data_IF_967189764271
#
_entry.id   IF_967189764271
#
_cell.length_a   1.000
_cell.length_b   1.000
_cell.length_c   1.000
_cell.angle_alpha   90.00
_cell.angle_beta   90.00
_cell.angle_gamma   90.00
#
_symmetry.space_group_name_H-M   'P 1'
#
loop_
_entity.id
_entity.type
_entity.pdbx_description
1 polymer ?
#
# COMPACT_ATOMS: atom_id res chain seq x y z
N UNK A 1 -26.65 -18.11 -48.66
CA UNK A 1 -26.35 -18.19 -47.20
C UNK A 1 -25.13 -18.56 -46.48
N UNK A 2 -24.82 -17.29 -46.34
CA UNK A 2 -23.05 -16.89 -45.96
C UNK A 2 -23.40 -16.56 -44.61
N UNK A 3 -22.60 -17.58 -43.40
CA UNK A 3 -22.36 -18.01 -42.05
C UNK A 3 -21.37 -17.56 -41.54
N UNK A 4 -20.46 -16.87 -42.10
CA UNK A 4 -19.06 -17.34 -41.26
C UNK A 4 -18.88 -16.32 -40.30
N UNK A 5 -19.28 -16.70 -38.77
CA UNK A 5 -18.72 -16.21 -38.01
C UNK A 5 -17.25 -16.26 -37.34
N UNK A 6 -16.90 -14.89 -37.84
CA UNK A 6 -15.60 -14.70 -37.28
C UNK A 6 -15.91 -14.75 -35.83
N UNK A 7 -15.41 -16.06 -34.99
CA UNK A 7 -15.38 -16.16 -33.72
C UNK A 7 -13.93 -15.35 -33.41
N UNK A 8 -14.00 -14.10 -32.48
CA UNK A 8 -12.89 -13.38 -31.92
C UNK A 8 -12.56 -14.11 -31.29
N UNK A 9 -11.37 -15.13 -31.73
CA UNK A 9 -10.44 -16.02 -30.51
C UNK A 9 -9.91 -14.98 -30.50
N UNK A 10 -10.17 -13.68 -28.86
CA UNK A 10 -9.40 -13.46 -28.03
C UNK A 10 -8.29 -14.54 -27.15
N UNK A 11 -7.46 -14.45 -27.94
CA UNK A 11 -6.58 -15.62 -26.83
C UNK A 11 -5.39 -14.32 -26.02
N UNK A 12 -6.04 -15.05 -24.75
CA UNK A 12 -5.27 -14.21 -24.13
C UNK A 12 -3.77 -13.99 -23.96
N UNK A 13 -3.35 -13.43 -24.86
CA UNK A 13 -1.38 -13.26 -24.95
C UNK A 13 -1.34 -14.14 -23.29
N UNK A 14 -0.25 -14.72 -23.43
CA UNK A 14 0.21 -15.54 -22.37
C UNK A 14 1.48 -14.38 -21.94
N UNK A 15 0.95 -14.10 -20.61
CA UNK A 15 1.87 -13.12 -19.70
C UNK A 15 3.27 -13.87 -19.77
N UNK A 16 3.79 -13.01 -20.99
CA UNK A 16 5.49 -13.04 -20.99
C UNK A 16 6.02 -13.21 -20.05
N UNK A 17 7.81 -13.71 -20.31
CA UNK A 17 8.41 -13.95 -18.79
C UNK A 17 8.72 -12.75 -17.78
N UNK A 18 8.89 -11.73 -18.60
CA UNK A 18 8.90 -10.25 -18.29
C UNK A 18 7.80 -9.53 -17.16
N UNK A 19 6.61 -9.77 -17.95
CA UNK A 19 5.11 -10.05 -17.38
C UNK A 19 5.21 -10.79 -15.99
N UNK A 20 5.34 -11.54 -15.56
CA UNK A 20 5.43 -12.97 -14.68
C UNK A 20 6.47 -12.45 -13.26
N UNK A 21 7.64 -11.79 -14.31
CA UNK A 21 8.83 -11.19 -13.16
C UNK A 21 8.22 -9.99 -12.52
N UNK A 22 7.03 -9.05 -13.12
CA UNK A 22 7.31 -7.67 -12.67
C UNK A 22 5.61 -8.18 -11.82
N UNK A 23 5.21 -8.85 -12.22
CA UNK A 23 3.65 -9.07 -11.12
C UNK A 23 4.59 -10.10 -9.53
N UNK A 24 5.00 -11.06 -9.75
CA UNK A 24 6.39 -11.59 -8.52
C UNK A 24 6.59 -10.64 -7.52
N UNK A 25 7.44 -9.35 -8.87
CA UNK A 25 8.40 -8.39 -7.92
C UNK A 25 6.93 -7.41 -6.90
N UNK A 26 5.79 -7.23 -8.19
CA UNK A 26 5.08 -6.17 -7.22
C UNK A 26 4.29 -6.69 -6.22
N UNK A 27 4.20 -8.19 -6.09
CA UNK A 27 3.86 -9.14 -4.80
C UNK A 27 4.79 -9.08 -3.86
N UNK A 28 5.91 -9.11 -4.08
CA UNK A 28 6.67 -9.30 -2.74
C UNK A 28 7.47 -7.94 -1.93
N UNK A 29 7.07 -7.12 -3.38
CA UNK A 29 7.28 -5.53 -2.59
C UNK A 29 6.09 -5.26 -1.92
N UNK A 30 5.25 -5.54 -2.20
CA UNK A 30 3.76 -5.29 -1.70
C UNK A 30 3.78 -6.21 -0.02
N UNK A 31 4.09 -7.67 -0.16
CA UNK A 31 3.92 -8.00 0.99
C UNK A 31 5.02 -7.54 1.87
N UNK A 32 6.50 -7.16 1.84
CA UNK A 32 7.55 -6.76 2.24
C UNK A 32 6.93 -5.06 3.37
N UNK A 33 6.18 -4.48 1.97
CA UNK A 33 5.93 -3.10 2.72
C UNK A 33 4.74 -3.27 3.72
N UNK A 34 4.06 -4.27 4.11
CA UNK A 34 2.89 -4.44 4.91
C UNK A 34 3.62 -5.38 5.68
N UNK A 35 4.09 -6.53 6.40
CA UNK A 35 5.12 -7.04 7.42
C UNK A 35 5.41 -6.18 7.93
N UNK A 36 6.12 -4.94 7.43
CA UNK A 36 6.95 -3.78 8.32
C UNK A 36 5.68 -3.39 9.39
N UNK A 37 4.45 -3.08 8.95
CA UNK A 37 3.08 -2.89 9.91
C UNK A 37 2.84 -3.83 10.42
N UNK A 38 2.68 -5.16 10.27
CA UNK A 38 2.19 -6.68 10.99
C UNK A 38 3.29 -6.22 12.23
N UNK A 39 4.78 -6.16 12.07
CA UNK A 39 5.67 -5.90 13.51
C UNK A 39 5.41 -5.05 14.22
N UNK A 40 4.12 -4.48 14.16
CA UNK A 40 3.62 -3.11 14.99
C UNK A 40 2.77 -3.55 16.04
N UNK A 41 1.62 -4.91 15.06
CA UNK A 41 0.61 -5.26 16.12
C UNK A 41 1.01 -5.94 17.72
N UNK A 42 0.52 -5.08 18.51
CA UNK A 42 0.57 -5.91 19.76
C UNK A 42 0.03 -6.95 20.58
N UNK A 43 1.10 -7.77 21.34
CA UNK A 43 0.56 -9.06 21.02
C UNK A 43 -0.53 -8.88 22.66
N UNK A 44 -1.63 -9.63 22.24
CA UNK A 44 -2.53 -9.67 23.44
C UNK A 44 -2.46 -10.49 24.53
N UNK A 45 -1.79 -9.84 25.45
CA UNK A 45 -1.54 -10.13 26.73
C UNK A 45 -2.31 -9.86 28.04
N UNK A 46 -2.36 -11.61 28.70
CA UNK A 46 -3.80 -11.82 29.86
C UNK A 46 -2.86 -11.70 30.84
N UNK A 47 -3.07 -10.31 31.67
CA UNK A 47 -3.22 -9.63 32.85
C UNK A 47 -1.76 -8.42 33.13
N UNK A 48 -1.17 -8.09 32.15
CA UNK A 48 -0.79 -6.76 32.53
C UNK A 48 -1.03 -6.24 31.40
N UNK A 49 -2.54 -5.32 31.14
CA UNK A 49 -2.64 -3.98 29.92
C UNK A 49 -2.25 -3.52 29.46
N UNK A 50 -1.49 -3.02 28.15
CA UNK A 50 -1.03 -1.78 27.95
C UNK A 50 -2.00 -0.93 28.40
N UNK A 51 -1.01 0.33 28.94
CA UNK A 51 -2.28 1.53 28.95
C UNK A 51 -1.39 2.43 27.48
N UNK A 52 -2.16 3.98 27.52
CA UNK A 52 -1.50 4.66 26.66
C UNK A 52 -0.48 5.88 26.79
N UNK A 53 0.63 5.01 28.05
CA UNK A 53 1.78 5.73 28.14
C UNK A 53 2.43 4.24 26.96
N UNK A 54 2.45 2.76 26.63
CA UNK A 54 2.61 2.18 25.98
C UNK A 54 2.57 2.49 24.57
N UNK A 55 1.58 3.08 23.86
CA UNK A 55 1.24 4.38 22.93
C UNK A 55 2.57 4.96 22.27
N UNK A 56 2.74 5.89 23.53
CA UNK A 56 3.30 7.05 23.64
C UNK A 56 5.00 6.16 22.84
N UNK A 57 5.12 5.19 23.91
CA UNK A 57 6.87 4.44 23.88
C UNK A 57 7.25 3.95 22.16
N UNK A 58 5.92 3.54 21.71
CA UNK A 58 5.52 2.87 20.32
C UNK A 58 6.02 3.78 19.29
N UNK A 59 5.49 5.48 19.50
CA UNK A 59 5.77 6.37 19.00
C UNK A 59 6.88 6.15 17.37
N UNK A 60 8.04 6.33 18.56
CA UNK A 60 9.27 6.10 17.67
C UNK A 60 9.50 4.89 16.61
N UNK A 61 9.30 3.65 17.10
CA UNK A 61 9.37 2.42 15.75
C UNK A 61 7.96 2.68 15.28
N UNK A 62 6.59 3.53 15.17
CA UNK A 62 5.59 4.00 14.26
C UNK A 62 6.35 4.93 13.37
N UNK A 63 7.79 5.77 13.34
CA UNK A 63 8.73 6.79 12.40
C UNK A 63 9.35 5.62 11.65
N UNK A 64 9.98 4.20 12.64
CA UNK A 64 11.09 3.80 11.91
C UNK A 64 9.97 2.79 10.23
N UNK A 65 8.43 2.32 10.79
CA UNK A 65 8.04 1.80 9.95
C UNK A 65 7.92 2.93 8.89
N UNK A 66 7.29 3.78 9.42
CA UNK A 66 6.74 4.95 8.03
C UNK A 66 7.99 4.96 7.07
N UNK A 67 9.32 5.54 7.64
CA UNK A 67 10.03 5.35 6.61
C UNK A 67 10.69 4.39 5.95
N UNK A 68 10.62 3.44 6.91
CA UNK A 68 10.38 1.67 5.63
C UNK A 68 9.91 1.24 5.08
N UNK A 69 8.45 1.96 4.95
CA UNK A 69 7.20 1.81 4.12
C UNK A 69 7.86 2.57 2.76
N UNK A 70 8.02 3.63 2.95
CA UNK A 70 8.43 4.95 1.88
C UNK A 70 9.25 4.55 1.21
N UNK A 71 10.50 3.82 1.91
CA UNK A 71 12.02 3.73 1.20
C UNK A 71 11.94 2.34 0.18
N UNK A 72 10.73 1.20 0.85
CA UNK A 72 10.67 -0.19 -0.07
C UNK A 72 9.59 0.83 -1.28
N UNK A 73 8.54 1.68 -0.66
CA UNK A 73 7.71 1.76 -2.33
C UNK A 73 8.20 3.10 -3.15
N UNK A 74 8.99 3.37 -2.84
CA UNK A 74 10.54 4.15 -3.97
C UNK A 74 11.03 3.37 -4.76
N UNK A 75 11.57 2.05 -3.45
CA UNK A 75 12.30 1.22 -4.30
C UNK A 75 11.77 0.46 -5.62
N UNK A 76 10.46 -0.12 -4.83
CA UNK A 76 9.37 -0.45 -5.90
C UNK A 76 9.05 0.61 -7.42
N UNK A 77 9.05 1.73 -7.29
CA UNK A 77 8.94 2.78 -8.19
C UNK A 77 10.51 2.83 -8.88
N UNK A 78 11.54 2.77 -8.74
CA UNK A 78 12.62 2.24 -9.47
C UNK A 78 12.91 1.32 -10.19
N UNK A 79 12.39 0.45 -9.62
CA UNK A 79 12.50 -1.07 -10.34
C UNK A 79 11.22 -1.07 -11.38
N UNK A 80 10.51 -0.10 -10.98
CA UNK A 80 9.40 -0.07 -12.28
C UNK A 80 9.90 1.10 -13.65
N UNK A 81 10.47 2.23 -13.22
CA UNK A 81 11.19 2.91 -13.86
C UNK A 81 12.48 2.06 -15.03
N UNK A 82 13.01 0.48 -14.28
CA UNK A 82 14.20 0.00 -15.12
C UNK A 82 13.37 -0.99 -15.72
N UNK A 83 12.18 -1.46 -15.18
CA UNK A 83 11.57 -3.04 -16.00
C UNK A 83 10.84 -2.34 -17.15
N UNK A 84 10.16 -1.02 -16.99
CA UNK A 84 9.24 -0.33 -18.20
C UNK A 84 10.63 -0.29 -19.94
N UNK A 85 11.93 -0.28 -19.49
CA UNK A 85 12.45 -0.08 -20.35
C UNK A 85 13.23 -1.84 -20.98
N UNK A 86 12.94 -2.68 -20.17
CA UNK A 86 13.49 -3.61 -20.36
C UNK A 86 12.51 -4.82 -21.24
N UNK A 87 12.64 -5.15 -22.14
CA UNK A 87 11.76 -5.79 -22.96
C UNK A 87 11.83 -7.24 -22.68
N UNK A 88 13.16 -8.24 -22.36
CA UNK A 88 12.93 -9.17 -22.69
C UNK A 88 13.84 -9.58 -21.08
N UNK A 89 13.70 -10.61 -20.90
CA UNK A 89 14.90 -11.33 -19.62
C UNK A 89 14.87 -12.48 -19.71
N UNK A 90 16.35 -12.81 -19.24
CA UNK A 90 17.06 -13.92 -19.50
C UNK A 90 17.48 -14.24 -18.15
N UNK A 91 18.23 -15.50 -17.63
CA UNK A 91 18.48 -16.05 -16.53
C UNK A 91 19.24 -15.62 -15.47
N UNK A 92 20.02 -14.59 -16.22
CA UNK A 92 21.22 -13.73 -15.23
C UNK A 92 20.17 -12.59 -14.74
N UNK A 93 19.37 -12.04 -15.53
CA UNK A 93 18.40 -10.72 -15.26
C UNK A 93 17.81 -11.34 -13.95
N UNK A 94 16.74 -12.45 -14.02
CA UNK A 94 15.84 -13.02 -13.35
C UNK A 94 16.97 -13.41 -12.03
N UNK A 95 17.99 -13.88 -11.84
CA UNK A 95 18.68 -14.05 -10.65
C UNK A 95 19.04 -12.74 -9.91
N UNK A 96 19.72 -11.63 -10.42
CA UNK A 96 19.91 -10.77 -10.14
C UNK A 96 18.67 -9.35 -9.49
N UNK A 97 17.64 -9.92 -10.25
CA UNK A 97 16.24 -9.62 -9.68
C UNK A 97 15.97 -10.39 -8.15
N UNK A 98 15.94 -11.80 -8.30
CA UNK A 98 16.13 -12.42 -6.82
C UNK A 98 16.83 -11.81 -5.79
N UNK A 99 18.41 -11.52 -6.08
CA UNK A 99 18.93 -10.98 -4.97
C UNK A 99 18.42 -9.25 -4.50
N UNK A 100 17.98 -8.62 -5.52
CA UNK A 100 17.22 -7.61 -5.29
C UNK A 100 15.90 -7.96 -3.63
N UNK A 101 14.98 -8.70 -4.57
CA UNK A 101 14.06 -9.05 -4.17
C UNK A 101 13.97 -9.97 -2.45
N UNK A 102 15.39 -10.55 -2.53
CA UNK A 102 15.60 -11.26 -0.69
C UNK A 102 16.06 -10.21 0.16
N UNK A 103 16.64 -9.21 -0.33
CA UNK A 103 17.12 -8.36 0.85
C UNK A 103 15.82 -7.29 1.02
N UNK A 104 14.98 -7.28 -0.47
CA UNK A 104 13.65 -6.59 0.04
C UNK A 104 12.85 -7.16 0.99
N UNK A 105 12.13 -8.83 1.35
CA UNK A 105 11.95 -9.79 1.55
C UNK A 105 12.01 -9.54 2.85
N UNK A 106 13.55 -9.04 3.44
CA UNK A 106 14.24 -9.62 4.13
C UNK A 106 13.90 -8.31 5.26
N UNK A 107 13.54 -6.58 4.77
CA UNK A 107 14.23 -5.67 5.31
C UNK A 107 12.48 -5.93 6.75
N UNK A 108 11.29 -6.67 7.21
CA UNK A 108 10.72 -6.73 8.47
C UNK A 108 11.53 -7.35 9.36
N UNK A 109 12.33 -7.94 9.40
CA UNK A 109 13.56 -8.27 10.48
C UNK A 109 14.37 -7.40 10.47
N UNK A 110 15.40 -6.55 9.98
CA UNK A 110 16.04 -5.32 10.33
C UNK A 110 15.41 -4.49 11.09
N UNK A 111 13.98 -4.24 10.33
CA UNK A 111 13.31 -3.18 10.68
C UNK A 111 12.98 -3.59 12.64
N UNK A 112 12.39 -4.65 12.62
CA UNK A 112 12.10 -4.57 14.24
C UNK A 112 13.05 -4.78 15.23
N UNK A 113 14.60 -5.19 14.79
CA UNK A 113 15.50 -4.94 14.95
C UNK A 113 16.12 -3.74 15.60
N UNK A 114 16.13 -2.75 14.58
CA UNK A 114 16.09 -1.13 14.89
C UNK A 114 15.27 -0.75 15.68
N UNK A 115 14.19 -1.26 15.54
CA UNK A 115 13.12 -0.18 16.57
C UNK A 115 12.94 -0.81 18.17
N UNK A 116 13.39 -1.97 18.08
CA UNK A 116 14.06 -2.48 19.46
C UNK A 116 15.58 -1.73 20.13
N UNK A 117 16.21 -1.54 19.12
CA UNK A 117 17.54 -1.33 19.71
C UNK A 117 18.65 -0.29 18.50
N UNK A 118 19.12 0.89 19.31
CA UNK A 118 19.32 2.17 18.53
C UNK A 118 20.81 2.11 17.92
N UNK A 119 21.65 0.85 18.53
CA UNK A 119 22.88 0.14 18.21
C UNK A 119 23.33 0.27 17.08
N UNK A 120 24.32 0.49 17.26
CA UNK A 120 25.80 0.22 15.35
C UNK A 120 25.12 -1.26 14.41
N UNK A 121 24.88 -2.18 15.24
CA UNK A 121 25.00 -3.31 14.57
C UNK A 121 23.37 -3.38 13.74
N UNK A 122 22.33 -2.84 14.45
CA UNK A 122 20.70 -3.00 14.04
C UNK A 122 20.94 -1.91 13.03
N UNK A 123 21.40 -0.36 13.14
CA UNK A 123 21.49 0.81 11.81
C UNK A 123 22.37 -0.27 10.53
N UNK A 124 23.23 -0.78 11.10
CA UNK A 124 23.98 -1.36 9.45
C UNK A 124 22.88 -2.68 9.59
N UNK A 125 22.53 -3.60 9.94
CA UNK A 125 21.48 -4.79 9.89
C UNK A 125 20.38 -4.06 8.62
N UNK A 126 19.93 -2.63 8.96
CA UNK A 126 19.00 -2.36 8.06
C UNK A 126 19.55 -1.35 6.74
N UNK A 127 20.73 -0.82 6.80
CA UNK A 127 20.99 -0.25 5.48
C UNK A 127 21.82 -1.28 4.80
N UNK A 128 22.16 -2.07 5.28
CA UNK A 128 23.03 -3.01 4.00
C UNK A 128 22.34 -3.65 3.01
N UNK A 129 20.98 -4.66 3.46
CA UNK A 129 20.35 -5.20 2.48
C UNK A 129 19.60 -3.63 2.11
N UNK A 130 19.12 -2.59 2.04
CA UNK A 130 18.71 -1.72 1.16
C UNK A 130 19.76 -1.27 0.25
N UNK A 131 21.09 -1.40 0.60
CA UNK A 131 22.36 -0.60 -0.71
C UNK A 131 22.83 -2.30 -1.05
N UNK A 132 22.21 -2.96 -1.21
CA UNK A 132 22.79 -4.12 -1.66
C UNK A 132 21.74 -3.99 -2.96
N UNK A 133 20.38 -3.99 -2.40
CA UNK A 133 18.87 -3.94 -3.13
C UNK A 133 19.16 -2.84 -4.35
N UNK A 134 19.87 -1.69 -3.86
CA UNK A 134 20.17 -0.91 -4.94
C UNK A 134 21.22 -0.77 -5.46
N UNK A 135 22.24 -1.73 -5.57
CA UNK A 135 23.29 -2.19 -6.34
C UNK A 135 22.60 -2.88 -7.30
N UNK A 136 21.53 -3.99 -7.13
CA UNK A 136 21.03 -5.08 -7.65
C UNK A 136 20.43 -4.16 -8.62
N UNK A 137 19.45 -3.54 -8.45
CA UNK A 137 18.97 -2.19 -9.30
C UNK A 137 19.82 -1.82 -10.09
N UNK A 138 20.32 -1.23 -10.16
CA UNK A 138 21.97 -0.42 -11.01
C UNK A 138 22.05 -1.90 -11.67
N UNK A 139 22.60 -2.81 -11.02
CA UNK A 139 23.02 -4.32 -11.87
C UNK A 139 22.23 -4.58 -13.04
N UNK A 140 20.50 -4.67 -12.78
CA UNK A 140 19.27 -4.96 -13.40
C UNK A 140 19.53 -4.16 -14.93
N UNK A 141 19.91 -3.13 -14.39
CA UNK A 141 19.81 -1.87 -15.78
C UNK A 141 20.90 -1.82 -16.61
N UNK A 142 22.32 -1.78 -15.36
CA UNK A 142 23.31 -2.25 -16.22
C UNK A 142 23.73 -3.72 -17.44
N UNK A 143 22.76 -4.21 -16.34
CA UNK A 143 23.16 -5.73 -17.04
C UNK A 143 22.41 -6.07 -18.40
N UNK A 144 21.13 -5.56 -18.34
CA UNK A 144 20.08 -5.30 -20.01
C UNK A 144 20.54 -4.63 -20.10
N UNK A 145 21.04 -3.47 -20.72
CA UNK A 145 21.97 -2.72 -21.48
C UNK A 145 23.14 -3.32 -22.27
N UNK A 146 23.72 -3.99 -21.23
CA UNK A 146 25.10 -4.55 -21.97
C UNK A 146 24.58 -5.94 -22.93
N UNK A 147 23.18 -6.45 -22.37
CA UNK A 147 23.09 -7.36 -23.41
C UNK A 147 21.82 -7.30 -24.13
N UNK A 148 21.86 -5.79 -24.47
CA UNK A 148 20.78 -4.94 -25.34
C UNK A 148 19.18 -5.87 -25.39
N UNK A 149 19.07 -6.38 -24.04
CA UNK A 149 17.85 -6.40 -23.80
C UNK A 149 16.47 -5.72 -23.08
N UNK A 150 17.23 -4.01 -23.43
CA UNK A 150 16.16 -3.36 -23.23
C UNK A 150 15.55 -2.66 -25.09
N UNK A 151 14.31 -1.99 -24.64
CA UNK A 151 13.42 -1.83 -26.00
C UNK A 151 14.33 -0.72 -27.42
N UNK A 152 14.60 -0.69 -28.32
CA UNK A 152 15.06 -0.11 -29.33
C UNK A 152 14.54 1.41 -29.26
N UNK A 153 15.66 2.15 -28.93
CA UNK A 153 15.21 3.60 -28.81
C UNK A 153 14.94 4.18 -26.98
N UNK A 154 15.58 3.41 -26.36
CA UNK A 154 15.46 3.77 -24.82
C UNK A 154 16.46 5.15 -24.75
N UNK A 155 16.35 6.30 -25.07
CA UNK A 155 17.20 6.99 -25.42
C UNK A 155 17.21 8.57 -23.89
N UNK A 156 17.96 8.04 -23.25
CA UNK A 156 17.46 7.93 -21.09
C UNK A 156 18.43 7.50 -20.43
N UNK A 157 19.04 6.61 -21.08
CA UNK A 157 19.90 5.86 -20.12
C UNK A 157 21.22 6.47 -19.09
N UNK A 158 21.27 8.41 -19.39
CA UNK A 158 22.24 8.58 -18.26
C UNK A 158 21.64 9.42 -17.51
N UNK A 159 20.35 10.10 -17.55
CA UNK A 159 19.29 10.26 -16.50
C UNK A 159 18.78 9.30 -15.43
N UNK A 160 18.54 8.09 -16.02
CA UNK A 160 17.79 7.38 -15.44
C UNK A 160 19.37 6.83 -14.62
N UNK A 161 20.43 6.68 -15.07
CA UNK A 161 21.49 6.06 -14.32
C UNK A 161 21.54 7.18 -12.65
N UNK A 162 22.16 8.87 -13.13
CA UNK A 162 21.61 9.60 -12.63
C UNK A 162 20.96 9.15 -11.15
N UNK A 163 19.38 9.28 -11.12
CA UNK A 163 18.73 9.05 -10.30
C UNK A 163 19.01 7.50 -9.86
N UNK A 164 19.10 6.62 -10.11
CA UNK A 164 19.53 5.20 -9.76
C UNK A 164 20.48 5.52 -8.59
N UNK A 165 21.70 6.43 -8.88
CA UNK A 165 22.75 6.30 -8.16
C UNK A 165 22.22 7.29 -6.82
N UNK A 166 20.91 7.99 -6.62
CA UNK A 166 20.74 8.93 -5.71
C UNK A 166 21.06 8.19 -3.98
N UNK A 167 20.08 7.04 -4.21
CA UNK A 167 19.56 6.08 -3.16
C UNK A 167 21.17 5.27 -2.27
N UNK A 168 21.86 4.99 -3.29
CA UNK A 168 22.74 3.93 -2.61
C UNK A 168 24.17 4.89 -2.31
N UNK A 169 24.01 5.83 -2.85
CA UNK A 169 25.23 7.12 -2.62
C UNK A 169 24.50 7.57 -1.06
N UNK A 170 23.26 8.07 -0.65
CA UNK A 170 22.84 8.24 0.99
C UNK A 170 22.69 7.25 1.69
N UNK A 171 22.45 6.02 0.98
CA UNK A 171 23.11 4.87 1.76
C UNK A 171 24.01 4.10 2.07
N UNK A 172 25.15 4.75 1.38
CA UNK A 172 26.84 4.55 1.56
C UNK A 172 27.35 5.86 2.20
N UNK A 173 26.91 6.75 2.24
CA UNK A 173 26.93 8.12 3.25
C UNK A 173 26.27 7.26 4.87
N UNK A 174 25.06 7.25 4.85
CA UNK A 174 24.87 6.29 6.45
C UNK A 174 25.83 5.66 6.86
N UNK A 175 25.62 4.46 5.89
CA UNK A 175 26.69 3.18 6.22
C UNK A 175 28.56 4.27 6.41
N UNK A 176 28.83 5.26 6.38
CA UNK A 176 30.16 5.37 6.33
C UNK A 176 29.72 6.36 7.99
N UNK A 177 28.97 6.80 8.22
CA UNK A 177 28.63 7.88 9.46
C UNK A 177 28.08 7.07 10.36
N UNK A 178 27.59 5.67 11.04
CA UNK A 178 26.92 4.99 11.74
C UNK A 178 28.27 4.49 12.68
N UNK A 179 29.59 4.20 12.25
CA UNK A 179 30.64 4.01 13.24
C UNK A 179 30.96 5.39 14.19
N UNK A 180 30.51 6.34 13.89
CA UNK A 180 30.51 7.23 14.31
C UNK A 180 29.94 7.56 15.12
N UNK A 181 28.43 7.64 14.36
CA UNK A 181 26.88 8.15 15.05
C UNK A 181 25.86 7.56 14.89
N UNK A 182 24.89 6.59 15.34
CA UNK A 182 23.79 6.08 14.45
C UNK A 182 23.14 6.97 14.34
N UNK A 183 22.67 8.25 15.14
CA UNK A 183 22.13 9.14 14.88
C UNK A 183 22.63 9.84 13.51
N UNK A 184 23.68 10.22 13.46
CA UNK A 184 24.20 10.86 12.14
C UNK A 184 23.64 10.39 11.08
N UNK A 185 23.68 8.61 11.03
CA UNK A 185 23.71 7.74 10.11
C UNK A 185 22.57 7.84 9.45
N UNK A 186 20.94 7.98 10.66
CA UNK A 186 19.92 8.11 10.30
C UNK A 186 19.56 9.50 10.07
N UNK A 187 19.97 10.26 10.58
CA UNK A 187 19.84 11.96 10.14
C UNK A 187 20.38 11.99 8.24
N UNK A 188 21.21 11.26 8.15
CA UNK A 188 21.48 10.94 6.44
C UNK A 188 20.24 10.72 5.59
N UNK A 189 19.20 9.78 5.91
CA UNK A 189 17.90 9.35 5.37
C UNK A 189 17.22 10.30 5.54
N UNK A 190 17.19 11.41 5.78
CA UNK A 190 16.43 13.22 5.85
C UNK A 190 16.58 13.55 4.17
N UNK A 191 17.57 13.03 3.99
CA UNK A 191 18.18 13.34 2.24
C UNK A 191 17.49 12.83 1.18
N UNK A 192 16.99 11.47 1.59
CA UNK A 192 15.63 10.68 0.68
C UNK A 192 14.87 11.51 0.09
N UNK A 193 13.87 12.04 1.14
CA UNK A 193 12.50 12.51 0.90
C UNK A 193 12.95 14.08 0.29
N UNK A 194 14.08 14.73 0.60
CA UNK A 194 14.32 16.25 -0.58
C UNK A 194 14.83 15.50 -1.45
N UNK A 195 16.06 14.83 -1.69
CA UNK A 195 15.95 13.60 -2.97
C UNK A 195 15.21 13.64 -4.18
N UNK A 196 14.41 12.78 -3.17
CA UNK A 196 12.82 12.51 -4.09
C UNK A 196 11.80 13.54 -4.32
N UNK A 197 11.50 14.45 -3.86
CA UNK A 197 11.04 15.58 -3.95
C UNK A 197 11.66 16.52 -5.35
N UNK A 198 12.78 16.93 -5.20
CA UNK A 198 13.96 17.32 -5.85
C UNK A 198 13.79 16.56 -7.24
N UNK A 199 13.94 15.21 -7.50
CA UNK A 199 13.87 14.91 -8.57
C UNK A 199 12.44 14.89 -9.13
N UNK A 200 11.19 14.90 -8.48
CA UNK A 200 10.03 15.16 -9.15
C UNK A 200 10.09 16.79 -9.89
N UNK A 201 10.70 17.66 -8.81
CA UNK A 201 10.80 19.15 -9.58
C UNK A 201 11.69 19.50 -11.02
N UNK A 202 12.75 17.97 -11.06
CA UNK A 202 13.54 18.10 -12.26
C UNK A 202 13.21 17.42 -13.49
N UNK A 203 12.50 16.67 -13.00
CA UNK A 203 11.76 15.47 -14.60
C UNK A 203 10.29 16.43 -14.69
N UNK A 204 9.80 17.71 -15.61
CA UNK A 204 8.13 18.01 -16.20
C UNK A 204 7.70 17.30 -16.82
N UNK A 205 8.72 17.02 -17.43
CA UNK A 205 8.86 15.90 -18.99
C UNK A 205 7.45 15.29 -19.08
N UNK A 206 6.44 14.71 -17.49
CA UNK A 206 5.97 14.03 -18.03
C UNK A 206 4.19 14.67 -17.58
N UNK A 207 4.65 16.45 -17.12
CA UNK A 207 3.57 17.35 -16.88
C UNK A 207 3.38 17.44 -18.68
N UNK A 208 3.83 17.54 -19.59
CA UNK A 208 3.64 18.60 -20.78
C UNK A 208 3.37 16.98 -21.91
N UNK A 209 3.04 15.88 -21.95
CA UNK A 209 2.65 15.21 -22.85
C UNK A 209 1.47 15.92 -23.70
N UNK A 210 1.60 15.92 -24.74
CA UNK A 210 0.49 16.84 -25.54
C UNK A 210 -0.55 15.96 -25.80
N UNK A 211 -1.58 16.36 -25.79
CA UNK A 211 -3.61 16.18 -25.57
C UNK A 211 -3.31 15.22 -26.42
N UNK A 212 -4.06 13.79 -25.97
CA UNK A 212 -4.53 12.67 -26.66
C UNK A 212 -4.67 12.57 -28.02
N UNK A 213 -5.06 13.64 -28.79
CA UNK A 213 -4.88 13.84 -29.94
C UNK A 213 -3.63 13.31 -30.68
N UNK A 214 -2.49 13.88 -30.24
CA UNK A 214 -1.89 13.61 -30.96
C UNK A 214 -0.68 12.03 -30.77
N UNK A 215 -1.31 11.15 -29.86
CA UNK A 215 -0.96 9.62 -29.38
C UNK A 215 -1.64 8.88 -30.95
N UNK A 216 -3.03 9.35 -31.54
CA UNK A 216 -3.31 8.70 -32.24
C UNK A 216 -2.57 8.18 -33.69
N UNK A 217 -1.60 8.67 -33.78
CA UNK A 217 -0.17 8.36 -34.65
C UNK A 217 0.50 7.45 -34.66
N UNK A 218 0.94 7.18 -33.12
CA UNK A 218 1.66 6.06 -32.93
C UNK A 218 0.64 4.26 -32.01
N UNK A 219 0.41 3.52 -33.25
CA UNK A 219 -0.21 2.79 -33.03
C UNK A 219 0.40 1.48 -32.13
N UNK A 220 -0.63 1.50 -31.05
CA UNK A 220 -0.85 0.72 -29.75
C UNK A 220 -1.79 1.27 -28.88
N UNK A 221 -2.94 0.54 -28.24
CA UNK A 221 -3.87 1.16 -27.27
C UNK A 221 -2.80 1.11 -25.76
N UNK A 222 -1.91 2.33 -25.90
CA UNK A 222 -1.09 1.93 -24.66
C UNK A 222 -1.74 2.58 -23.38
N UNK A 223 -2.07 0.86 -22.88
CA UNK A 223 -2.14 1.25 -21.70
C UNK A 223 -1.33 1.67 -20.98
N UNK A 224 -1.42 2.59 -19.40
CA UNK A 224 -0.22 2.92 -19.06
C UNK A 224 0.31 1.86 -17.88
N UNK A 225 1.20 1.64 -18.15
CA UNK A 225 1.46 0.39 -17.68
C UNK A 225 2.38 1.20 -16.26
N UNK A 226 2.49 1.92 -15.94
CA UNK A 226 2.55 2.05 -14.05
C UNK A 226 1.34 2.38 -13.66
N UNK A 227 0.51 2.96 -14.35
CA UNK A 227 -0.87 2.67 -13.67
C UNK A 227 -1.25 0.82 -13.58
N UNK A 228 -1.10 0.26 -14.27
CA UNK A 228 -1.22 -1.19 -14.45
C UNK A 228 -0.23 -1.55 -12.74
N UNK A 229 0.20 -1.39 -12.87
CA UNK A 229 2.05 -1.83 -11.91
C UNK A 229 1.18 -1.28 -10.38
N UNK A 230 0.67 0.03 -10.60
CA UNK A 230 -0.02 0.43 -8.92
C UNK A 230 -1.11 -0.28 -8.66
N UNK A 231 -2.13 -0.70 -9.60
CA UNK A 231 -3.19 -1.01 -9.07
C UNK A 231 -2.61 -2.64 -8.67
N UNK A 232 -1.97 -2.95 -9.09
CA UNK A 232 -1.69 -4.95 -8.62
C UNK A 232 -0.27 -4.56 -7.40
N UNK A 233 -0.04 -3.72 -7.52
CA UNK A 233 0.86 -3.20 -6.20
C UNK A 233 0.26 -2.92 -5.05
N UNK A 234 -0.82 -2.09 -4.95
CA UNK A 234 -2.17 -1.84 -4.44
C UNK A 234 -2.70 -3.31 -3.82
N UNK A 235 -3.52 -3.67 -4.62
CA UNK A 235 -4.46 -4.78 -4.55
C UNK A 235 -3.05 -6.00 -4.00
N UNK A 236 -2.23 -6.08 -3.92
CA UNK A 236 -1.41 -7.36 -3.11
C UNK A 236 -1.04 -6.53 -1.69
N UNK A 237 -1.50 -5.39 -1.21
CA UNK A 237 -0.92 -4.59 0.04
C UNK A 237 -2.64 -4.85 0.83
N UNK A 238 -3.90 -4.56 -0.52
CA UNK A 238 -4.74 -4.88 0.55
C UNK A 238 -4.90 -6.22 0.55
N UNK A 239 -4.70 -7.32 0.16
CA UNK A 239 -5.19 -8.86 0.43
C UNK A 239 -3.72 -8.93 1.69
N UNK A 240 -3.01 -9.21 1.55
CA UNK A 240 -2.18 -9.02 2.84
C UNK A 240 -2.61 -8.54 3.90
N UNK A 241 -2.72 -7.33 4.30
CA UNK A 241 -3.36 -6.46 4.96
C UNK A 241 -4.81 -7.23 5.60
N UNK A 242 -5.80 -7.47 4.52
CA UNK A 242 -6.92 -8.24 5.46
C UNK A 242 -6.64 -10.02 5.42
N UNK A 243 -5.93 -10.90 5.49
CA UNK A 243 -4.96 -11.66 5.75
C UNK A 243 -4.44 -11.36 7.13
N UNK A 244 -3.74 -10.64 7.31
CA UNK A 244 -3.00 -10.27 8.83
C UNK A 244 -4.11 -9.95 9.53
N UNK A 245 -5.24 -9.15 9.33
CA UNK A 245 -6.61 -8.93 10.04
C UNK A 245 -6.81 -10.27 10.85
N UNK A 246 -7.04 -11.25 9.88
CA UNK A 246 -7.69 -12.73 10.14
C UNK A 246 -6.52 -13.77 11.13
N UNK A 247 -5.64 -13.31 11.20
CA UNK A 247 -4.18 -14.36 11.64
C UNK A 247 -4.44 -13.46 12.98
N UNK A 248 -4.62 -12.46 13.18
CA UNK A 248 -4.81 -12.00 14.70
C UNK A 248 -6.10 -12.72 15.17
N UNK A 249 -6.76 -13.36 15.24
CA UNK A 249 -7.80 -13.78 15.41
C UNK A 249 -7.22 -15.15 16.08
N UNK A 250 -6.30 -15.62 15.89
CA UNK A 250 -5.27 -16.31 16.59
C UNK A 250 -4.51 -15.57 18.10
N UNK A 251 -5.29 -16.15 19.19
CA UNK A 251 -4.96 -15.49 20.65
C UNK A 251 -3.52 -16.31 20.79
N UNK A 252 -3.39 -15.76 22.51
CA UNK A 252 -1.46 -15.90 22.55
C UNK A 252 -1.52 -17.54 22.65
N UNK A 253 0.06 -17.71 22.60
CA UNK A 253 0.09 -19.24 22.72
C UNK A 253 -0.26 -19.40 24.15
N UNK A 254 -1.23 -19.74 24.55
CA UNK A 254 -1.59 -20.37 25.73
C UNK A 254 -0.77 -21.82 25.71
N UNK A 255 -0.19 -22.48 26.56
CA UNK A 255 -0.33 -24.06 26.57
C UNK A 255 -1.81 -24.81 26.48
N UNK A 256 -1.86 -25.76 25.23
CA UNK A 256 -2.99 -26.31 25.31
C UNK A 256 -2.97 -27.12 26.48
N UNK A 257 -4.39 -27.23 26.96
CA UNK A 257 -4.47 -27.67 28.49
C UNK A 257 -4.24 -28.99 28.74
N UNK A 258 -3.15 -29.96 29.48
CA UNK A 258 -2.89 -31.25 29.43
C UNK A 258 -3.80 -32.44 29.33
N UNK A 259 -5.06 -32.44 29.72
CA UNK A 259 -5.87 -32.86 29.76
C UNK A 259 -6.90 -32.60 28.13
N UNK A 260 -6.46 -32.43 27.63
CA UNK A 260 -7.14 -31.70 26.36
C UNK A 260 -8.55 -30.76 26.87
N UNK A 261 -9.02 -30.02 25.46
CA UNK A 261 -10.59 -29.55 25.79
C UNK A 261 -12.33 -30.52 25.62
N UNK A 262 -12.80 -30.69 26.58
CA UNK A 262 -14.12 -31.19 26.13
C UNK A 262 -14.66 -30.01 25.08
N UNK A 263 -15.58 -30.71 24.75
CA UNK A 263 -16.58 -30.05 23.43
C UNK A 263 -16.96 -28.68 23.73
N UNK A 264 -17.75 -28.76 25.13
CA UNK A 264 -18.26 -27.54 25.78
C UNK A 264 -17.79 -26.90 26.13
N UNK A 265 -16.07 -27.04 26.87
CA UNK A 265 -15.04 -25.71 27.03
C UNK A 265 -14.57 -24.99 26.06
N UNK A 266 -14.16 -25.96 24.73
CA UNK A 266 -14.33 -25.28 23.39
C UNK A 266 -15.22 -24.50 23.12
N UNK A 267 -16.36 -24.90 22.96
CA UNK A 267 -17.33 -23.81 22.65
C UNK A 267 -17.13 -22.62 23.60
N UNK A 268 -17.43 -22.67 24.93
CA UNK A 268 -16.97 -21.29 25.65
C UNK A 268 -16.43 -20.36 25.16
N UNK A 269 -14.70 -21.00 25.43
CA UNK A 269 -13.30 -20.45 24.83
C UNK A 269 -14.25 -19.87 23.47
N UNK A 270 -14.84 -20.31 22.47
CA UNK A 270 -14.96 -19.78 21.30
C UNK A 270 -16.21 -18.41 21.49
N UNK A 271 -17.21 -18.58 22.15
CA UNK A 271 -17.94 -17.68 22.29
C UNK A 271 -17.61 -16.71 23.50
N UNK A 272 -16.60 -17.01 24.05
CA UNK A 272 -15.69 -16.34 24.70
C UNK A 272 -15.04 -14.96 24.15
N UNK A 273 -14.60 -15.40 22.91
CA UNK A 273 -13.94 -14.58 22.00
C UNK A 273 -15.30 -13.68 21.19
N UNK A 274 -16.33 -13.80 21.24
CA UNK A 274 -16.91 -13.42 20.25
C UNK A 274 -16.82 -11.97 19.81
N UNK A 275 -16.53 -10.66 20.91
CA UNK A 275 -16.53 -9.56 20.70
C UNK A 275 -14.92 -9.50 19.61
N UNK A 276 -14.04 -9.82 19.73
CA UNK A 276 -12.76 -10.12 18.99
C UNK A 276 -13.39 -10.80 17.57
N UNK A 277 -14.46 -11.69 17.26
CA UNK A 277 -15.16 -11.92 15.94
C UNK A 277 -15.68 -11.08 15.33
N UNK A 278 -16.21 -10.77 16.29
CA UNK A 278 -16.82 -8.69 15.29
C UNK A 278 -16.33 -7.73 15.01
N UNK A 279 -15.37 -7.89 15.73
CA UNK A 279 -14.08 -6.81 15.40
C UNK A 279 -13.20 -7.01 14.10
N UNK A 280 -13.06 -8.20 13.90
CA UNK A 280 -11.76 -8.43 13.30
C UNK A 280 -13.37 -8.67 12.16
N UNK A 281 -14.58 -9.16 11.87
CA UNK A 281 -15.31 -9.01 10.70
C UNK A 281 -15.70 -7.67 10.26
N UNK A 282 -15.83 -6.49 10.87
CA UNK A 282 -15.88 -5.34 10.95
C UNK A 282 -14.62 -4.67 10.22
N UNK A 283 -14.07 -4.86 10.91
CA UNK A 283 -12.08 -4.58 10.22
C UNK A 283 -12.46 -5.02 8.83
N UNK A 284 -12.16 -6.62 8.72
CA UNK A 284 -12.10 -7.34 7.43
C UNK A 284 -12.90 -6.20 6.37
N UNK A 285 -14.71 -6.49 6.28
CA UNK A 285 -15.78 -5.29 6.00
C UNK A 285 -15.41 -4.76 5.76
N UNK A 286 -14.73 -3.55 6.27
CA UNK A 286 -13.93 -1.56 6.04
C UNK A 286 -13.15 -1.65 5.26
N UNK A 287 -12.21 -2.40 5.66
CA UNK A 287 -11.06 -2.85 4.34
C UNK A 287 -11.52 -3.11 3.32
N UNK A 288 -12.15 -4.05 2.86
CA UNK A 288 -12.60 -4.73 1.47
C UNK A 288 -13.44 -3.27 0.79
N UNK A 289 -14.34 -3.03 1.71
CA UNK A 289 -15.20 -1.08 1.36
C UNK A 289 -14.33 -0.38 0.60
N UNK A 290 -12.98 -0.07 1.50
CA UNK A 290 -12.02 1.08 0.92
C UNK A 290 -11.06 0.32 -0.28
N UNK A 291 -11.09 -1.09 -0.42
CA UNK A 291 -10.90 -1.64 -2.07
C UNK A 291 -11.51 -2.05 -2.55
N UNK A 292 -12.47 -1.56 -2.82
CA UNK A 292 -14.09 -1.60 -3.37
C UNK A 292 -14.12 -0.60 -4.09
N UNK A 293 -13.68 0.69 -3.08
CA UNK A 293 -13.97 2.34 -3.81
C UNK A 293 -12.06 2.99 -4.01
N UNK A 294 -11.26 2.47 -3.65
CA UNK A 294 -9.72 2.03 -4.44
C UNK A 294 -10.22 2.11 -5.90
N UNK A 295 -10.28 0.83 -6.23
CA UNK A 295 -10.82 -0.17 -7.28
C UNK A 295 -11.16 0.32 -8.34
N UNK A 296 -12.66 1.35 -7.88
CA UNK A 296 -13.37 2.53 -8.65
C UNK A 296 -12.38 2.96 -8.93
N UNK A 297 -12.08 4.06 -7.94
CA UNK A 297 -11.13 5.34 -8.67
C UNK A 297 -10.83 4.41 -9.72
N UNK A 298 -9.49 3.69 -9.30
CA UNK A 298 -8.34 3.27 -10.06
C UNK A 298 -9.03 3.06 -11.82
N UNK A 299 -9.60 2.37 -11.87
CA UNK A 299 -10.55 1.93 -12.80
C UNK A 299 -10.91 3.09 -13.97
N UNK A 300 -11.08 4.26 -13.08
CA UNK A 300 -11.71 5.97 -14.29
C UNK A 300 -9.84 6.73 -14.44
N UNK A 301 -8.85 5.92 -13.99
CA UNK A 301 -7.74 7.08 -13.94
C UNK A 301 -7.43 6.40 -15.53
N UNK A 302 -6.86 7.60 -16.02
CA UNK A 302 -6.59 6.70 -17.92
C UNK A 302 -5.02 7.74 -17.93
N UNK A 303 -4.84 8.30 -17.15
CA UNK A 303 -3.48 8.97 -17.48
C UNK A 303 -2.84 8.60 -15.76
N UNK A 304 -1.29 8.25 -15.50
CA UNK A 304 -0.53 8.29 -14.37
C UNK A 304 0.24 9.44 -14.39
N UNK A 305 0.27 9.53 -13.19
CA UNK A 305 0.81 11.31 -12.99
C UNK A 305 1.96 11.20 -11.95
N UNK A 306 3.06 11.41 -11.54
CA UNK A 306 4.08 11.08 -10.40
C UNK A 306 3.35 11.45 -9.12
N UNK A 307 2.07 12.46 -9.15
CA UNK A 307 2.17 13.21 -7.58
C UNK A 307 0.78 12.01 -6.62
N UNK A 308 -0.06 11.64 -8.18
CA UNK A 308 -0.82 10.67 -8.01
C UNK A 308 -0.25 9.38 -7.38
N UNK A 309 0.94 8.97 -7.33
CA UNK A 309 1.61 7.75 -6.97
C UNK A 309 2.09 7.75 -5.05
N UNK A 310 2.74 9.46 -4.90
CA UNK A 310 2.69 9.30 -4.16
C UNK A 310 1.41 9.66 -3.23
N UNK A 311 0.07 9.94 -2.98
CA UNK A 311 -1.01 9.88 -2.50
C UNK A 311 -1.44 8.40 -2.71
N UNK A 312 -1.44 7.88 -3.55
CA UNK A 312 -1.61 6.45 -3.18
C UNK A 312 -0.67 5.08 -2.30
N UNK A 313 0.90 6.00 -2.56
CA UNK A 313 1.58 5.22 -1.33
C UNK A 313 1.31 5.29 0.28
N UNK A 314 1.27 7.09 0.32
CA UNK A 314 0.36 7.27 2.16
C UNK A 314 -0.59 6.27 2.12
N UNK A 315 -1.65 6.16 1.14
CA UNK A 315 -2.73 5.57 1.29
C UNK A 315 -2.73 4.30 1.71
N UNK A 316 -1.51 3.60 0.78
CA UNK A 316 -1.43 2.29 0.88
C UNK A 316 -0.66 1.78 2.55
N UNK A 317 0.34 2.88 2.92
CA UNK A 317 0.69 2.57 4.15
C UNK A 317 -0.21 2.87 4.84
N UNK A 318 -1.67 3.74 5.01
CA UNK A 318 -2.15 3.88 6.13
C UNK A 318 -3.13 2.37 6.41
N UNK A 319 -3.71 2.06 5.15
CA UNK A 319 -4.01 0.73 4.86
C UNK A 319 -3.55 -0.43 5.28
N UNK A 320 -1.95 -0.41 5.53
CA UNK A 320 -0.86 -1.44 5.91
C UNK A 320 -1.02 -1.25 7.83
N UNK A 321 -1.35 0.04 8.29
CA UNK A 321 -1.02 -0.11 9.56
C UNK A 321 -2.71 -0.04 10.44
N UNK A 322 -3.87 -0.55 9.33
CA UNK A 322 -5.43 -1.22 10.16
C UNK A 322 -4.82 -2.48 11.05
N UNK A 323 -4.30 -3.44 10.97
CA UNK A 323 -3.70 -4.53 11.54
C UNK A 323 -3.38 -3.97 12.88
N UNK A 324 -2.84 -2.95 12.98
CA UNK A 324 -2.24 -2.67 14.12
C UNK A 324 -3.22 -1.52 15.09
N UNK A 325 -4.21 -0.72 14.42
CA UNK A 325 -5.15 0.17 14.77
C UNK A 325 -6.04 -1.25 15.41
N UNK A 326 -6.43 -2.09 14.67
CA UNK A 326 -7.53 -3.20 15.67
C UNK A 326 -6.25 -3.85 16.51
N UNK A 327 -5.52 -4.51 17.08
CA UNK A 327 -4.87 -4.68 17.87
C UNK A 327 -4.78 -3.41 19.07
N UNK A 328 -4.49 -2.58 19.02
CA UNK A 328 -5.00 -1.31 20.22
C UNK A 328 -6.71 -1.69 20.49
N UNK A 329 -7.18 -1.77 19.57
CA UNK A 329 -8.85 -1.62 20.41
C UNK A 329 -8.82 -3.25 20.38
N UNK A 330 -8.18 -4.26 20.30
CA UNK A 330 -8.63 -5.76 21.20
C UNK A 330 -7.65 -5.64 22.51
N UNK A 331 -6.50 -5.50 22.76
CA UNK A 331 -5.75 -5.31 23.58
C UNK A 331 -6.01 -4.45 24.87
N UNK A 332 -6.12 -2.69 24.19
CA UNK A 332 -6.17 -1.47 25.33
C UNK A 332 -8.18 -1.86 25.39
N UNK A 333 -9.13 -2.35 24.84
CA UNK A 333 -10.19 -2.03 25.32
C UNK A 333 -10.64 -2.18 26.30
N UNK A 334 -10.57 -2.88 27.04
CA UNK A 334 -11.21 -3.51 28.18
C UNK A 334 -10.38 -3.28 29.79
N UNK A 335 -9.46 -2.18 29.30
CA UNK A 335 -8.91 -1.14 30.18
C UNK A 335 -9.19 0.45 30.40
N UNK A 336 -8.75 0.97 28.91
CA UNK A 336 -9.41 1.62 28.52
C UNK A 336 -10.05 2.56 27.36
N UNK A 337 -11.25 1.76 27.22
CA UNK A 337 -11.87 1.41 26.33
C UNK A 337 -11.87 2.78 25.41
N UNK A 338 -12.00 3.93 25.68
CA UNK A 338 -12.63 5.50 25.39
C UNK A 338 -11.46 5.55 24.31
N UNK A 339 -9.99 5.88 24.67
CA UNK A 339 -8.48 5.66 24.13
C UNK A 339 -8.70 4.96 22.93
N UNK A 340 -8.51 4.15 23.41
CA UNK A 340 -8.46 2.72 22.57
C UNK A 340 -9.73 2.58 20.91
N UNK A 341 -11.10 3.13 21.27
CA UNK A 341 -11.71 2.92 20.19
C UNK A 341 -11.55 4.34 19.42
N UNK A 342 -11.19 5.03 20.04
CA UNK A 342 -10.61 6.46 19.71
C UNK A 342 -9.74 6.13 18.72
N UNK A 343 -8.39 5.83 19.08
CA UNK A 343 -6.92 5.47 18.11
C UNK A 343 -7.83 4.71 17.16
N UNK A 344 -8.79 3.57 17.42
CA UNK A 344 -8.89 2.57 16.50
C UNK A 344 -9.90 3.47 14.90
N UNK A 345 -10.75 4.05 15.62
CA UNK A 345 -11.65 5.20 15.07
C UNK A 345 -10.82 6.08 13.66
N UNK A 346 -9.49 6.54 14.51
CA UNK A 346 -8.75 7.18 13.84
C UNK A 346 -7.46 7.04 12.61
N UNK A 347 -7.45 5.63 12.66
CA UNK A 347 -7.11 5.13 11.85
C UNK A 347 -8.00 4.42 10.56
N UNK A 348 -9.43 4.65 10.61
CA UNK A 348 -10.31 4.57 9.85
C UNK A 348 -10.24 5.80 9.01
N UNK A 349 -10.35 6.56 10.16
CA UNK A 349 -10.60 8.55 9.62
C UNK A 349 -9.05 8.80 8.44
N UNK A 350 -7.90 8.05 9.20
CA UNK A 350 -7.15 8.39 8.13
C UNK A 350 -6.83 7.40 6.82
N UNK A 351 -7.49 6.22 6.63
CA UNK A 351 -8.33 5.57 5.54
C UNK A 351 -8.95 6.54 4.66
N UNK A 352 -10.00 6.68 5.26
CA UNK A 352 -10.77 7.36 4.86
C UNK A 352 -10.68 8.93 4.06
N UNK A 353 -9.69 9.86 4.76
CA UNK A 353 -9.25 10.94 4.43
C UNK A 353 -8.46 10.87 3.22
N UNK A 354 -6.99 9.93 3.63
CA UNK A 354 -5.95 9.45 2.16
C UNK A 354 -6.59 9.45 1.57
N UNK A 355 -7.56 8.37 1.10
CA UNK A 355 -8.48 7.20 -0.15
C UNK A 355 -9.31 8.83 -0.79
N UNK A 356 -9.97 9.55 -0.29
CA UNK A 356 -10.43 11.11 -0.29
C UNK A 356 -9.35 11.95 -1.10
N UNK A 357 -8.48 12.20 -0.35
CA UNK A 357 -7.41 12.93 -1.62
C UNK A 357 -7.12 12.16 -2.40
N UNK A 358 -6.67 11.09 -2.65
CA UNK A 358 -6.25 10.67 -3.92
C UNK A 358 -7.76 10.68 -5.11
N UNK A 359 -8.63 10.43 -4.84
CA UNK A 359 -10.49 10.47 -5.84
C UNK A 359 -10.27 11.95 -5.70
N UNK A 360 -9.91 12.96 -4.84
CA UNK A 360 -9.82 14.46 -5.20
C UNK A 360 -8.97 14.75 -6.37
N UNK A 361 -7.56 14.43 -6.20
CA UNK A 361 -6.30 14.39 -6.80
C UNK A 361 -6.47 13.94 -8.73
N UNK A 362 -7.17 13.30 -8.41
CA UNK A 362 -7.46 12.51 -9.67
C UNK A 362 -8.27 13.54 -10.37
N UNK A 363 -9.66 13.58 -10.19
CA UNK A 363 -10.85 14.19 -10.59
C UNK A 363 -11.03 15.79 -10.83
N UNK A 364 -9.57 16.57 -9.84
CA UNK A 364 -9.12 17.44 -9.84
C UNK A 364 -8.73 18.20 -11.14
N UNK A 365 -9.59 19.05 -11.73
CA UNK A 365 -9.55 20.02 -13.40
C UNK A 365 -9.67 18.68 -14.39
N UNK A 366 -9.95 17.33 -13.86
CA UNK A 366 -10.02 16.15 -14.40
C UNK A 366 -8.47 16.10 -15.37
N UNK A 367 -7.40 15.78 -14.45
CA UNK A 367 -5.94 15.71 -14.54
C UNK A 367 -5.69 14.73 -14.84
N UNK A 368 -6.28 13.62 -14.34
CA UNK A 368 -6.06 11.88 -14.60
C UNK A 368 -7.68 11.42 -14.99
N UNK A 369 -8.41 11.78 -15.04
CA UNK A 369 -9.66 11.22 -15.46
C UNK A 369 -10.15 11.31 -16.81
N UNK A 370 -10.94 10.72 -17.20
CA UNK A 370 -11.73 9.79 -18.75
C UNK A 370 -12.30 11.48 -19.12
N UNK A 371 -12.30 11.88 -20.51
CA UNK A 371 -13.44 12.92 -20.24
C UNK A 371 -14.84 12.44 -20.35
N UNK A 372 -14.99 11.30 -20.47
CA UNK A 372 -16.44 10.58 -20.65
C UNK A 372 -17.10 10.37 -18.91
N UNK A 373 -16.01 10.91 -18.08
CA UNK A 373 -16.26 10.72 -16.75
C UNK A 373 -17.88 11.69 -16.36
N UNK A 374 -18.62 11.56 -15.77
CA UNK A 374 -20.06 12.41 -15.59
C UNK A 374 -19.80 12.61 -14.37
N UNK A 375 -20.51 13.95 -14.58
CA UNK A 375 -21.01 15.00 -13.40
C UNK A 375 -21.17 13.62 -12.23
N UNK A 376 -22.03 13.12 -12.42
CA UNK A 376 -23.49 12.02 -11.47
C UNK A 376 -21.87 10.69 -10.87
N UNK A 377 -21.08 10.86 -11.10
CA UNK A 377 -19.57 9.85 -11.10
C UNK A 377 -19.01 11.14 -9.97
N UNK A 378 -18.88 12.09 -10.14
CA UNK A 378 -17.65 12.88 -9.47
C UNK A 378 -18.32 13.35 -8.00
N UNK A 379 -19.38 13.50 -8.33
CA UNK A 379 -20.49 14.00 -6.94
C UNK A 379 -20.35 12.71 -6.36
N UNK A 380 -21.10 11.73 -6.56
CA UNK A 380 -21.36 10.41 -5.93
C UNK A 380 -20.10 9.88 -5.21
N UNK A 381 -18.61 10.19 -5.40
CA UNK A 381 -17.57 9.65 -4.70
C UNK A 381 -17.24 10.99 -3.96
N UNK A 382 -17.32 12.32 -4.69
CA UNK A 382 -17.43 13.08 -2.72
C UNK A 382 -17.85 12.87 -1.69
N UNK A 383 -19.64 12.66 -2.00
CA UNK A 383 -19.93 12.59 -0.75
C UNK A 383 -19.70 10.82 -0.32
N UNK A 384 -19.33 10.39 -0.60
CA UNK A 384 -18.84 8.39 -0.16
C UNK A 384 -17.94 8.89 0.46
N UNK A 385 -16.84 9.65 0.14
CA UNK A 385 -15.72 10.26 0.83
C UNK A 385 -16.12 11.11 2.07
N UNK A 386 -16.69 12.31 1.96
CA UNK A 386 -17.29 13.03 2.93
C UNK A 386 -18.01 12.45 3.87
N UNK A 387 -19.12 11.68 3.53
CA UNK A 387 -19.71 10.49 4.64
C UNK A 387 -19.40 9.48 5.37
N UNK A 388 -18.36 9.08 4.76
CA UNK A 388 -16.46 7.87 5.79
C UNK A 388 -15.94 8.55 6.13
N UNK A 389 -15.43 9.93 6.20
CA UNK A 389 -14.69 10.68 7.19
C UNK A 389 -15.70 11.26 8.00
N UNK A 390 -17.03 12.05 7.60
CA UNK A 390 -18.05 12.34 8.72
C UNK A 390 -18.19 11.46 9.66
N UNK A 391 -18.56 9.81 9.21
CA UNK A 391 -18.85 8.67 10.35
C UNK A 391 -17.54 8.08 11.10
N UNK A 392 -16.12 8.25 10.66
CA UNK A 392 -15.56 8.18 11.73
C UNK A 392 -14.88 9.10 12.32
N UNK A 393 -15.17 10.31 12.29
CA UNK A 393 -15.05 11.68 12.64
C UNK A 393 -15.83 11.72 13.65
N UNK A 394 -16.96 11.55 13.93
CA UNK A 394 -18.23 11.65 14.48
C UNK A 394 -17.96 10.08 15.66
N UNK A 395 -17.88 9.25 15.14
CA UNK A 395 -17.69 8.11 16.39
C UNK A 395 -15.97 8.08 17.18
N UNK A 396 -15.26 8.70 16.34
CA UNK A 396 -14.18 8.84 17.52
C UNK A 396 -13.97 10.06 18.25
N UNK A 397 -15.02 11.44 18.02
CA UNK A 397 -15.55 12.47 19.02
C UNK A 397 -15.82 11.40 19.86
N UNK A 398 -17.35 10.98 19.73
CA UNK A 398 -18.09 10.02 20.93
C UNK A 398 -16.87 9.12 22.07
N UNK A 399 -16.36 8.43 21.45
CA UNK A 399 -15.31 7.72 22.08
C UNK A 399 -14.87 8.24 23.22
N UNK A 400 -14.34 9.73 22.58
CA UNK A 400 -13.44 10.93 23.77
C UNK A 400 -14.25 11.22 24.93
N UNK A 401 -15.60 11.37 24.08
CA UNK A 401 -16.96 12.11 25.01
C UNK A 401 -17.24 11.34 26.25
N UNK A 402 -17.60 10.13 25.68
CA UNK A 402 -18.54 8.76 26.61
C UNK A 402 -17.99 8.38 27.66
N UNK A 403 -16.52 7.85 27.31
CA UNK A 403 -15.63 7.40 28.63
C UNK A 403 -16.60 6.44 29.58
N UNK A 404 -17.62 5.86 28.88
CA UNK A 404 -18.83 5.34 29.84
C UNK A 404 -18.73 3.90 29.48
N UNK A 405 -16.81 3.26 29.59
CA UNK A 405 -16.97 1.64 29.59
C UNK A 405 -16.99 0.94 28.43
N UNK A 406 -18.19 1.83 27.68
CA UNK A 406 -19.18 1.08 26.53
C UNK A 406 -18.43 1.20 25.13
N UNK A 407 -17.38 0.50 24.38
CA UNK A 407 -17.13 0.78 23.19
C UNK A 407 -18.54 -0.24 21.90
N UNK A 408 -19.67 -0.85 22.69
CA UNK A 408 -20.80 -1.25 21.73
C UNK A 408 -20.85 -0.24 20.65
N UNK A 409 -21.59 0.98 21.11
CA UNK A 409 -21.79 1.45 19.87
C UNK A 409 -20.73 2.08 18.56
N UNK A 410 -19.90 1.53 18.86
CA UNK A 410 -18.84 2.03 17.84
C UNK A 410 -18.51 0.84 17.01
N UNK A 411 -19.71 -0.18 17.14
CA UNK A 411 -19.99 -1.17 15.98
C UNK A 411 -20.99 -0.25 15.55
N UNK A 412 -21.91 0.51 15.21
CA UNK A 412 -22.97 1.34 15.18
C UNK A 412 -22.35 2.43 13.61
N UNK A 413 -21.27 2.33 13.73
CA UNK A 413 -20.33 3.88 12.84
C UNK A 413 -20.28 2.91 11.53
N UNK A 414 -19.28 1.80 12.02
CA UNK A 414 -19.53 0.63 10.77
C UNK A 414 -21.11 0.40 9.97
N UNK A 415 -22.28 0.05 10.74
CA UNK A 415 -23.39 -0.36 9.99
C UNK A 415 -23.86 1.22 9.40
N UNK A 416 -23.32 2.20 9.86
CA UNK A 416 -23.69 4.05 9.17
C UNK A 416 -22.72 3.86 8.07
N UNK A 417 -22.07 3.44 7.75
CA UNK A 417 -20.89 3.55 6.88
C UNK A 417 -21.53 2.65 5.85
N UNK A 418 -21.75 1.21 6.07
CA UNK A 418 -22.33 0.71 5.07
C UNK A 418 -23.52 0.89 4.25
N UNK A 419 -24.45 1.45 5.27
CA UNK A 419 -26.12 1.68 4.95
C UNK A 419 -25.66 3.16 3.79
N UNK A 420 -24.69 4.21 4.49
CA UNK A 420 -24.86 5.57 3.30
C UNK A 420 -23.78 5.26 2.36
N UNK A 421 -23.22 4.22 2.22
CA UNK A 421 -22.62 4.00 0.49
C UNK A 421 -24.02 3.40 -0.15
N UNK A 422 -24.30 2.26 0.24
CA UNK A 422 -25.87 1.44 -0.14
C UNK A 422 -26.50 3.06 -0.95
N UNK A 423 -26.92 3.89 0.25
CA UNK A 423 -27.81 4.88 -0.42
C UNK A 423 -27.36 5.81 -1.15
N UNK A 424 -25.63 6.16 -1.65
CA UNK A 424 -25.29 6.81 -2.22
C UNK A 424 -25.46 5.93 -3.76
N UNK A 425 -24.82 4.63 -3.77
CA UNK A 425 -25.07 3.76 -4.72
C UNK A 425 -26.23 3.90 -5.36
N UNK A 426 -27.18 3.93 -4.52
CA UNK A 426 -28.59 3.50 -5.21
C UNK A 426 -29.26 5.48 -5.53
N UNK A 427 -28.66 6.23 -5.27
CA UNK A 427 -28.96 7.56 -5.69
C UNK A 427 -28.32 7.86 -6.78
N UNK A 428 -27.08 7.54 -7.13
CA UNK A 428 -25.96 7.73 -8.37
C UNK A 428 -25.67 6.44 -9.26
N UNK A 429 -26.55 5.52 -9.47
CA UNK A 429 -26.54 4.18 -10.61
C UNK A 429 -25.39 3.99 -10.76
N UNK A 430 -25.44 4.77 -11.63
CA UNK A 430 -23.79 4.98 -12.65
C UNK A 430 -22.37 5.37 -12.27
N UNK A 431 -22.46 5.40 -10.90
CA UNK A 431 -21.52 5.91 -10.05
C UNK A 431 -20.05 4.68 -10.44
N UNK A 432 -20.37 3.66 -10.30
CA UNK A 432 -19.58 2.44 -10.48
C UNK A 432 -19.23 2.25 -11.59
N UNK A 433 -20.01 3.13 -13.10
CA UNK A 433 -19.98 2.08 -14.30
C UNK A 433 -18.34 2.69 -14.99
N UNK A 434 -17.43 2.05 -15.34
CA UNK A 434 -15.75 2.41 -15.81
C UNK A 434 -16.30 3.32 -17.34
N UNK A 435 -16.02 3.91 -17.45
CA UNK A 435 -15.85 4.47 -19.24
C UNK A 435 -15.86 3.87 -19.97
N UNK A 436 -16.79 4.31 -21.29
CA UNK A 436 -17.33 2.92 -22.66
C UNK A 436 -16.20 2.55 -23.15
N UNK A 437 -15.27 1.12 -22.67
CA UNK A 437 -14.30 0.85 -23.58
C UNK A 437 -14.21 0.71 -25.13
N UNK A 438 -15.70 1.52 -25.78
CA UNK A 438 -15.80 1.50 -27.39
C UNK A 438 -14.57 2.75 -28.11
N UNK A 439 -13.55 3.52 -26.68
CA UNK A 439 -12.50 3.69 -28.21
C UNK A 439 -11.20 2.77 -27.65
N UNK A 440 -11.46 1.86 -27.02
CA UNK A 440 -9.95 0.94 -27.29
C UNK A 440 -9.89 -0.38 -28.13
N UNK A 441 -11.77 -0.49 -28.52
CA UNK A 441 -11.93 -1.91 -29.33
C UNK A 441 -12.38 -1.65 -30.84
N UNK A 442 -11.98 -0.26 -31.40
CA UNK A 442 -12.66 0.33 -32.81
C UNK A 442 -11.93 0.61 -33.39
N UNK A 443 -10.45 0.81 -33.91
CA UNK A 443 -10.03 1.28 -35.49
C UNK A 443 -8.72 0.98 -35.88
#
# INVERSE_FOLDING_TARGET
MDSGGDDLDIDPQPVGVRGRIVALSDNVFGFAATLLAARLVLPIVEGDRANIEVLFDRFSTIGIYIFGFLVIGYQWWRHHQVFDRIERADTWLILINFVMLACIAFMPYPTSVLGESQVRVAALLYVVPLFVSSLALIGLWLYARRRSLTAPGADGGQHLLSHLLILPGVLLLSMALIPFSVTAGAVAWIALPVALIGAHLIDPADDDDPPVRARRHRGHGTVDHGLERLVAYSDGIYAVVLTIIAEQLGGSEAEPPTDGLTSAELWAQVQSQYDTFVAFGLTFHTVGLFWSVHASIFGRIVRFRTPLLWLALIHLMVIALQPFGLSVFLDLGSADSSAATATYLLFMLAASLTLALVGWYAEWGRRCVAATTTHSQVVARRWQSATAAGIFCLGALIAVITDDGNSGWAFAVFALFSITDRLIRRRYPDADDLPDEAGFATT
#
